data_IF_335026571684
#
_entry.id   IF_335026571684
#
_cell.length_a   1.000
_cell.length_b   1.000
_cell.length_c   1.000
_cell.angle_alpha   90.00
_cell.angle_beta   90.00
_cell.angle_gamma   90.00
#
_symmetry.space_group_name_H-M   'P 1'
#
loop_
_entity.id
_entity.type
_entity.pdbx_description
1 polymer ?
#
# COMPACT_ATOMS: atom_id res chain seq x y z
N UNK A 1 2.58 -16.57 7.00
CA UNK A 1 2.81 -14.93 7.03
C UNK A 1 1.46 -14.54 8.06
N UNK A 2 1.79 -13.14 8.59
CA UNK A 2 0.49 -12.85 9.94
C UNK A 2 -0.28 -12.21 8.81
N UNK A 3 -1.57 -11.87 9.74
CA UNK A 3 -2.34 -10.93 9.57
C UNK A 3 -2.66 -9.98 10.54
N UNK A 4 -3.52 -9.00 10.00
CA UNK A 4 -3.83 -7.46 11.00
C UNK A 4 -5.19 -7.79 10.83
N UNK A 5 -5.76 -7.76 11.97
CA UNK A 5 -7.12 -6.86 12.03
C UNK A 5 -7.23 -5.61 12.12
N UNK A 6 -7.44 -5.06 10.91
CA UNK A 6 -7.51 -3.22 10.57
C UNK A 6 -8.51 -3.15 10.94
N UNK A 7 -9.81 -3.93 10.95
CA UNK A 7 -11.51 -3.09 10.99
C UNK A 7 -12.24 -4.14 11.46
N UNK A 8 -13.18 -4.12 11.98
CA UNK A 8 -14.10 -5.73 12.55
C UNK A 8 -14.33 -6.64 10.80
N UNK A 9 -14.34 -5.79 10.04
CA UNK A 9 -14.86 -6.62 8.49
C UNK A 9 -13.75 -7.01 7.85
N UNK A 10 -12.21 -6.39 8.14
CA UNK A 10 -11.19 -6.49 7.28
C UNK A 10 -9.81 -7.12 8.00
N UNK A 11 -9.07 -8.46 7.37
CA UNK A 11 -8.57 -8.79 7.96
C UNK A 11 -7.17 -8.61 6.64
N UNK A 12 -6.21 -8.03 6.96
CA UNK A 12 -4.79 -7.92 5.60
C UNK A 12 -3.81 -8.47 6.11
N UNK A 13 -3.22 -9.35 5.23
CA UNK A 13 -1.68 -10.24 5.24
C UNK A 13 -1.51 -9.44 4.94
N UNK A 14 0.36 -9.23 5.62
CA UNK A 14 1.43 -8.44 5.17
C UNK A 14 2.68 -9.54 5.73
N UNK A 15 4.20 -9.09 5.42
CA UNK A 15 4.71 -9.35 5.98
C UNK A 15 6.00 -8.12 6.15
N UNK A 16 6.72 -8.46 6.90
CA UNK A 16 8.21 -7.46 7.63
C UNK A 16 9.51 -8.38 7.17
N UNK A 17 10.47 -6.83 6.94
CA UNK A 17 11.82 -7.00 6.35
C UNK A 17 12.10 -6.17 7.22
N UNK A 18 13.76 -6.33 7.85
CA UNK A 18 14.21 -5.90 8.96
C UNK A 18 14.15 -5.85 10.40
N UNK A 19 14.48 -4.49 11.02
CA UNK A 19 14.35 -4.41 12.54
C UNK A 19 13.13 -3.71 12.93
N UNK A 20 12.34 -3.85 14.04
CA UNK A 20 11.22 -3.39 14.79
C UNK A 20 11.90 -1.82 15.63
N UNK A 21 12.86 -1.69 15.29
CA UNK A 21 13.53 -0.57 15.84
C UNK A 21 13.62 0.39 14.65
N UNK A 22 14.00 0.13 14.02
CA UNK A 22 14.29 0.77 12.62
C UNK A 22 13.14 1.98 11.46
N UNK A 23 12.96 2.35 10.99
CA UNK A 23 12.06 3.36 10.72
C UNK A 23 10.92 2.31 9.18
N UNK A 24 9.70 2.32 9.89
CA UNK A 24 9.31 1.96 8.87
C UNK A 24 9.11 2.72 7.55
N UNK A 25 9.00 1.50 6.68
CA UNK A 25 8.24 1.57 5.03
C UNK A 25 7.71 0.85 4.93
N UNK A 26 6.04 1.38 4.48
CA UNK A 26 5.25 0.62 3.26
C UNK A 26 5.08 0.64 2.32
N UNK A 27 5.14 -0.64 1.62
CA UNK A 27 4.99 -0.60 0.12
C UNK A 27 3.12 -0.98 -0.05
N UNK A 28 3.00 -0.35 -1.12
CA UNK A 28 1.02 -0.07 -2.00
C UNK A 28 1.42 -0.65 -2.65
N UNK A 29 0.71 -1.46 -3.15
CA UNK A 29 0.78 -2.10 -4.58
C UNK A 29 -0.19 -1.96 -5.49
N UNK A 30 -0.16 -2.28 -6.62
CA UNK A 30 -1.21 -1.52 -7.75
C UNK A 30 -2.55 -2.26 -8.02
N UNK A 31 -3.57 -1.98 -8.39
CA UNK A 31 -4.75 -3.12 -8.90
C UNK A 31 -4.31 -4.10 -9.49
N UNK A 32 -4.99 -4.70 -9.48
CA UNK A 32 -4.71 -6.16 -9.81
C UNK A 32 -3.32 -7.05 -9.60
N UNK A 33 -2.58 -6.10 -8.47
CA UNK A 33 -1.42 -6.94 -8.09
C UNK A 33 -1.69 -7.27 -6.28
N UNK A 34 -0.42 -8.07 -5.71
CA UNK A 34 -0.80 -8.04 -4.68
C UNK A 34 0.88 -8.21 -4.14
N UNK A 35 0.69 -8.35 -2.60
CA UNK A 35 2.17 -8.13 -1.99
C UNK A 35 3.66 -8.18 -2.49
N UNK A 36 3.49 -9.72 -3.54
CA UNK A 36 4.37 -9.97 -4.35
C UNK A 36 5.06 -9.57 -5.55
N UNK A 37 4.38 -8.40 -5.32
CA UNK A 37 4.90 -7.61 -6.61
C UNK A 37 6.00 -6.73 -5.90
N UNK A 38 6.36 -6.52 -4.62
CA UNK A 38 7.50 -5.94 -4.40
C UNK A 38 8.45 -7.41 -3.76
N UNK A 39 9.12 -7.58 -4.60
CA UNK A 39 9.86 -8.77 -4.30
C UNK A 39 11.05 -8.76 -3.08
N UNK A 40 10.86 -9.94 -2.75
CA UNK A 40 11.62 -10.19 -1.43
C UNK A 40 12.83 -9.21 -1.27
N UNK A 41 13.60 -9.98 -2.55
CA UNK A 41 15.37 -9.20 -2.35
C UNK A 41 15.12 -7.26 -2.52
N UNK A 42 14.39 -7.11 -3.17
CA UNK A 42 13.67 -5.52 -2.76
C UNK A 42 13.82 -4.95 -1.58
N UNK A 43 12.58 -5.54 -0.83
CA UNK A 43 12.45 -5.77 0.70
C UNK A 43 13.70 -5.98 1.59
N UNK A 44 14.06 -7.08 1.43
CA UNK A 44 15.50 -7.34 1.99
C UNK A 44 16.77 -6.15 1.72
N UNK A 45 16.69 -5.71 0.83
CA UNK A 45 17.66 -4.40 0.22
C UNK A 45 17.14 -3.41 0.98
N UNK A 46 16.43 -3.00 1.13
CA UNK A 46 15.83 -1.79 2.12
C UNK A 46 15.96 -2.25 3.62
N UNK A 47 15.64 -3.02 3.68
CA UNK A 47 15.88 -3.27 5.19
C UNK A 47 17.72 -3.29 5.40
N UNK A 48 18.16 -3.66 4.41
CA UNK A 48 19.46 -3.45 4.50
C UNK A 48 20.37 -2.10 4.72
N UNK A 49 19.18 -1.28 4.17
CA UNK A 49 19.71 0.32 4.58
C UNK A 49 19.09 0.71 5.58
N UNK A 50 18.64 0.20 6.53
CA UNK A 50 18.18 0.45 8.09
C UNK A 50 16.87 0.94 8.03
N UNK A 51 15.53 0.39 7.00
CA UNK A 51 14.24 0.71 7.11
C UNK A 51 13.75 -1.36 7.84
N UNK A 52 12.31 -0.80 8.68
CA UNK A 52 11.61 -1.97 8.80
C UNK A 52 10.49 -1.95 7.68
N UNK A 53 10.52 -2.62 6.86
CA UNK A 53 9.75 -2.62 5.47
C UNK A 53 8.65 -3.35 5.39
N UNK A 54 7.25 -3.18 5.75
CA UNK A 54 6.06 -3.84 5.19
C UNK A 54 5.32 -3.96 3.76
N UNK A 55 5.21 -5.02 3.14
CA UNK A 55 4.43 -5.36 2.19
C UNK A 55 3.03 -5.64 2.53
N UNK A 56 1.83 -5.74 1.84
CA UNK A 56 0.87 -6.09 2.38
C UNK A 56 0.07 -6.40 0.82
N UNK A 57 -1.33 -7.11 1.28
CA UNK A 57 -2.39 -7.39 0.25
C UNK A 57 -2.92 -6.31 0.69
N UNK A 58 -3.36 -5.80 -0.55
CA UNK A 58 -4.85 -4.77 0.04
C UNK A 58 -5.93 -5.40 0.00
N UNK A 59 -7.23 -5.10 0.23
CA UNK A 59 -7.94 -5.58 0.65
C UNK A 59 -8.37 -6.24 -1.20
N UNK A 60 -9.28 -7.22 -1.14
CA UNK A 60 -9.72 -8.54 -2.07
C UNK A 60 -8.37 -8.55 -3.19
N UNK A 61 -7.05 -8.27 -2.73
CA UNK A 61 -6.28 -9.40 -2.69
C UNK A 61 -5.32 -10.60 -2.50
N UNK A 62 -4.32 -10.83 -2.96
CA UNK A 62 -3.82 -12.39 -2.47
C UNK A 62 -4.73 -12.68 -1.07
N UNK A 63 -4.10 -12.89 0.04
CA UNK A 63 -4.69 -13.75 0.79
C UNK A 63 -5.54 -12.70 1.77
N UNK A 64 -5.47 -11.47 2.32
CA UNK A 64 -6.49 -10.40 2.23
C UNK A 64 -7.86 -10.95 2.33
N UNK A 65 -8.82 -10.48 2.97
CA UNK A 65 -10.15 -10.45 2.95
C UNK A 65 -10.71 -10.11 1.54
N UNK A 66 -11.65 -11.03 1.49
CA UNK A 66 -12.55 -10.46 0.04
C UNK A 66 -14.08 -10.44 0.05
N UNK A 67 -14.35 -9.43 -0.72
CA UNK A 67 -15.52 -8.97 -0.70
C UNK A 67 -16.18 -9.14 -1.85
N UNK A 68 -17.71 -9.45 -1.35
CA UNK A 68 -18.51 -9.84 -2.58
C UNK A 68 -18.30 -9.04 -3.93
N UNK A 69 -18.67 -9.65 -5.22
CA UNK A 69 -18.48 -9.16 -6.70
C UNK A 69 -19.58 -8.07 -6.76
N UNK A 70 -19.02 -6.86 -7.26
CA UNK A 70 -19.98 -5.94 -7.07
C UNK A 70 -19.34 -5.06 -6.29
N UNK A 71 -18.62 -5.39 -5.04
CA UNK A 71 -18.78 -4.46 -3.79
C UNK A 71 -17.68 -3.50 -4.16
N UNK A 72 -18.01 -1.77 -3.93
CA UNK A 72 -17.36 -0.94 -4.45
C UNK A 72 -16.52 -0.66 -2.80
N UNK A 73 -15.06 -0.05 -3.13
CA UNK A 73 -14.42 0.72 -2.25
C UNK A 73 -13.52 2.22 -2.63
N UNK A 74 -13.26 2.87 -1.54
CA UNK A 74 -12.75 4.08 -1.68
C UNK A 74 -11.20 4.10 -1.24
N UNK A 75 -10.94 4.98 -1.76
CA UNK A 75 -9.63 5.66 -1.58
C UNK A 75 -9.33 5.84 0.05
N UNK A 76 -10.40 6.62 0.56
CA UNK A 76 -10.57 6.91 2.26
C UNK A 76 -11.09 5.46 2.83
N UNK A 77 -11.32 4.29 2.14
CA UNK A 77 -11.53 2.63 2.75
C UNK A 77 -10.02 2.51 2.82
N UNK A 78 -9.32 2.47 1.68
CA UNK A 78 -7.61 1.54 1.45
C UNK A 78 -6.86 2.35 2.46
N UNK A 79 -7.33 3.90 2.35
CA UNK A 79 -6.04 4.79 3.14
C UNK A 79 -6.40 3.93 5.03
N UNK A 80 -7.64 3.67 5.15
CA UNK A 80 -7.98 3.27 6.93
C UNK A 80 -7.51 1.84 7.10
N UNK A 81 -7.26 0.92 5.76
CA UNK A 81 -6.51 0.09 6.14
C UNK A 81 -5.55 0.12 6.30
N UNK A 82 -4.37 0.95 5.73
CA UNK A 82 -3.30 1.05 5.87
C UNK A 82 -2.39 1.38 7.30
N UNK A 83 -4.05 2.69 7.98
CA UNK A 83 -3.85 3.56 9.01
C UNK A 83 -4.18 2.25 10.65
N UNK A 84 -4.89 1.22 10.31
CA UNK A 84 -5.32 -0.13 10.91
C UNK A 84 -3.91 -0.95 10.92
N UNK A 85 -3.18 -1.33 9.91
CA UNK A 85 -2.38 -1.77 9.82
C UNK A 85 -0.99 -1.13 10.73
N UNK A 86 -1.23 0.36 10.32
CA UNK A 86 0.17 0.88 10.92
C UNK A 86 -0.61 0.56 12.64
N UNK A 87 -1.72 0.74 13.09
CA UNK A 87 -1.98 0.62 14.70
C UNK A 87 -1.63 -0.53 15.10
N UNK A 88 -2.11 -1.56 14.62
CA UNK A 88 -1.68 -2.93 14.38
C UNK A 88 -0.38 -3.53 14.77
N UNK A 89 0.80 -2.69 14.30
CA UNK A 89 2.11 -2.72 14.51
C UNK A 89 2.40 -2.08 15.21
N UNK A 90 1.90 -1.19 15.63
CA UNK A 90 2.67 -0.24 16.99
C UNK A 90 3.36 0.75 16.88
N UNK A 91 2.88 1.38 14.96
CA UNK A 91 3.65 2.20 14.47
C UNK A 91 3.24 3.65 14.11
N UNK A 92 3.81 4.34 14.93
CA UNK A 92 3.43 6.08 15.22
C UNK A 92 2.89 6.62 13.77
N UNK A 93 4.25 6.44 12.96
CA UNK A 93 4.69 7.14 11.63
C UNK A 93 5.22 6.39 10.84
N UNK A 94 5.03 6.11 9.24
CA UNK A 94 5.99 5.76 7.95
C UNK A 94 6.17 6.20 7.07
N UNK A 95 7.43 5.81 6.53
CA UNK A 95 7.10 6.19 5.06
C UNK A 95 6.40 5.03 4.28
N UNK A 96 5.36 5.90 3.02
CA UNK A 96 4.79 5.63 2.37
C UNK A 96 5.65 5.53 1.09
N UNK A 97 5.61 4.28 0.28
CA UNK A 97 5.79 4.20 -1.28
C UNK A 97 4.66 3.32 -2.12
N UNK A 98 3.79 3.82 -2.99
CA UNK A 98 2.90 3.66 -3.19
C UNK A 98 3.04 3.94 -4.89
N UNK A 99 2.26 2.57 -5.50
CA UNK A 99 2.83 2.32 -7.00
C UNK A 99 1.01 2.09 -7.50
N UNK A 100 0.75 2.95 -8.73
CA UNK A 100 -0.14 2.96 -9.53
C UNK A 100 -1.23 3.23 -8.20
N UNK A 101 -2.39 2.37 -8.22
CA UNK A 101 -3.36 2.89 -7.13
C UNK A 101 -3.08 2.76 -6.11
N UNK A 102 -1.86 1.94 -5.59
CA UNK A 102 -0.83 2.45 -4.02
C UNK A 102 -0.37 3.60 -4.10
N UNK A 103 -0.27 3.93 -5.48
CA UNK A 103 -0.03 5.82 -5.28
C UNK A 103 -1.16 6.62 -4.64
N UNK A 104 -2.38 6.41 -5.37
CA UNK A 104 -3.34 7.27 -5.16
C UNK A 104 -3.75 6.86 -3.93
N UNK A 105 -3.77 6.00 -3.14
CA UNK A 105 -3.77 5.93 -1.79
C UNK A 105 -3.01 6.21 -1.07
N UNK A 106 -1.47 6.10 -0.99
CA UNK A 106 -0.95 6.87 -0.40
C UNK A 106 -0.76 8.69 -0.58
N UNK A 107 -1.27 9.27 -1.21
CA UNK A 107 -1.48 10.95 -1.19
C UNK A 107 -2.94 10.83 -0.63
N UNK A 108 -3.71 10.33 -0.42
CA UNK A 108 -4.95 9.97 0.70
C UNK A 108 -4.70 9.88 1.44
N UNK A 109 -3.75 9.26 1.91
CA UNK A 109 -2.92 9.29 3.47
C UNK A 109 -2.20 10.44 3.89
N UNK A 110 -1.91 10.98 2.40
CA UNK A 110 -0.32 12.18 3.17
C UNK A 110 -2.09 13.25 3.41
N UNK A 111 -2.89 13.38 3.20
CA UNK A 111 -4.16 14.25 2.79
C UNK A 111 -5.14 14.34 4.01
N UNK A 112 -5.32 12.84 4.57
CA UNK A 112 -6.30 12.59 5.58
C UNK A 112 -5.47 12.18 6.88
N UNK A 113 -4.28 11.40 6.84
CA UNK A 113 -3.27 10.89 7.52
C UNK A 113 -2.43 11.66 7.87
N UNK A 114 -2.05 12.78 7.81
CA UNK A 114 -0.69 13.78 7.11
C UNK A 114 0.49 13.43 8.59
N UNK A 115 0.14 13.13 9.64
CA UNK A 115 0.43 13.45 11.08
C UNK A 115 1.20 11.47 10.81
N UNK A 116 0.61 10.46 10.61
CA UNK A 116 1.11 9.29 10.70
C UNK A 116 2.08 8.95 9.34
N UNK A 117 2.56 9.69 8.33
CA UNK A 117 3.28 9.99 7.36
C UNK A 117 4.13 10.72 7.35
N UNK A 118 5.63 10.47 7.27
CA UNK A 118 7.10 10.31 7.54
C UNK A 118 7.17 11.51 6.28
N UNK A 119 7.27 10.28 4.90
CA UNK A 119 7.32 10.42 3.82
C UNK A 119 6.71 10.07 2.61
N UNK A 120 6.01 10.22 1.84
CA UNK A 120 5.02 10.08 0.42
C UNK A 120 5.56 9.75 -0.65
N UNK A 121 5.77 8.46 -1.06
CA UNK A 121 6.43 8.95 -2.68
C UNK A 121 5.60 7.89 -3.50
N UNK A 122 5.11 8.30 -4.90
CA UNK A 122 4.18 7.78 -5.26
C UNK A 122 5.01 7.34 -6.70
N UNK A 123 4.98 6.14 -7.66
CA UNK A 123 5.77 5.85 -8.60
C UNK A 123 4.43 5.43 -9.64
N UNK A 124 4.57 6.02 -10.88
CA UNK A 124 3.46 5.44 -11.99
C UNK A 124 2.47 5.61 -11.26
N UNK A 125 1.72 6.89 -11.14
CA UNK A 125 0.73 7.01 -10.08
C UNK A 125 0.02 8.82 -10.89
N UNK A 126 -1.39 9.26 -9.97
CA UNK A 126 -2.06 10.32 -10.46
C UNK A 126 -2.20 10.62 -9.12
N UNK A 127 -2.98 11.88 -9.56
CA UNK A 127 -3.62 12.67 -8.46
C UNK A 127 -5.09 12.15 -8.37
N UNK A 128 -5.55 11.17 -9.76
CA UNK A 128 -6.67 10.93 -9.79
C UNK A 128 -7.85 11.97 -10.27
N UNK A 129 -7.49 12.92 -10.29
CA UNK A 129 -8.19 14.33 -10.98
C UNK A 129 -8.75 14.27 -12.61
N UNK A 130 -10.13 13.51 -13.02
CA UNK A 130 -10.37 13.65 -14.20
C UNK A 130 -9.91 14.67 -14.98
N UNK A 131 -9.70 15.77 -14.76
CA UNK A 131 -9.12 17.00 -15.53
C UNK A 131 -8.20 17.03 -16.31
N UNK A 132 -7.45 15.80 -15.78
CA UNK A 132 -5.54 15.35 -16.30
C UNK A 132 -5.81 14.62 -17.52
N UNK A 133 -5.11 14.51 -18.40
CA UNK A 133 -4.91 14.04 -19.66
C UNK A 133 -4.91 12.40 -19.25
N UNK A 134 -5.74 11.54 -19.90
CA UNK A 134 -5.78 10.15 -20.11
C UNK A 134 -4.23 9.65 -20.97
N UNK A 135 -3.90 8.51 -19.56
CA UNK A 135 -2.86 7.68 -20.75
C UNK A 135 -2.87 7.64 -21.92
N UNK A 136 -1.87 7.39 -22.75
CA UNK A 136 -1.71 7.63 -23.96
C UNK A 136 -2.05 5.59 -24.70
N UNK A 137 -2.75 5.50 -25.29
CA UNK A 137 -2.83 4.52 -26.00
C UNK A 137 -2.39 3.60 -25.91
N UNK A 138 -0.85 3.73 -26.59
CA UNK A 138 0.43 3.04 -26.58
C UNK A 138 0.95 2.65 -24.88
N UNK A 139 0.25 3.39 -24.01
CA UNK A 139 0.80 3.06 -22.47
C UNK A 139 -0.28 2.39 -21.99
N UNK A 140 -1.53 1.93 -22.81
CA UNK A 140 -2.68 1.01 -22.12
C UNK A 140 -2.33 -0.50 -22.66
N UNK A 141 -1.54 -0.74 -24.02
CA UNK A 141 -1.25 -1.88 -24.47
C UNK A 141 -0.99 -2.78 -23.96
N UNK A 142 -1.34 -4.44 -24.41
CA UNK A 142 -0.65 -4.88 -22.91
C UNK A 142 0.58 -5.37 -23.72
N UNK A 143 1.62 -5.57 -22.84
CA UNK A 143 2.95 -5.67 -22.69
C UNK A 143 3.33 -7.11 -23.50
N UNK A 144 3.30 -6.99 -24.71
CA UNK A 144 3.45 -8.48 -25.53
C UNK A 144 4.88 -9.32 -25.00
#
# INVERSE_FOLDING_TARGET
>A
MPFAQVSPDVKICYELFGRLEDPTLVLLHGLGSQLLLWEEGFCTGLAAQGFQVVRFDSRDSGLSTKFPEGSAYTLSGMAADVVGLLDHLEVADAHIVGFSLGGMVAQHLAFSHGTRMAHVICVMSSSGNPDLPPPDAGALAPSG
#
